data_IF_537819297991
#
_entry.id   IF_537819297991
#
_cell.length_a   1.000
_cell.length_b   1.000
_cell.length_c   1.000
_cell.angle_alpha   90.00
_cell.angle_beta   90.00
_cell.angle_gamma   90.00
#
_symmetry.space_group_name_H-M   'P 1'
#
loop_
_entity.id
_entity.type
_entity.pdbx_description
1 polymer ?
#
# COMPACT_ATOMS: atom_id res chain seq x y z
N UNK A 1 -2.13 -24.41 15.83
CA UNK A 1 -2.13 -23.54 15.28
C UNK A 1 -2.67 -22.29 15.30
N UNK A 2 -1.49 -21.03 15.32
CA UNK A 2 -1.57 -19.81 15.96
C UNK A 2 -2.80 -19.34 15.13
N UNK A 3 -3.66 -18.23 15.99
CA UNK A 3 -4.95 -17.28 15.73
C UNK A 3 -4.65 -16.21 14.92
N UNK A 4 -4.66 -15.37 14.47
CA UNK A 4 -5.04 -13.79 14.33
C UNK A 4 -5.93 -13.50 15.42
N UNK A 5 -5.67 -12.56 15.92
CA UNK A 5 -7.28 -11.50 16.10
C UNK A 5 -6.95 -10.19 15.36
N UNK A 6 -7.97 -9.56 14.40
CA UNK A 6 -8.31 -8.87 13.83
C UNK A 6 -8.28 -7.99 14.71
N UNK A 7 -8.46 -6.05 14.15
CA UNK A 7 -8.87 -5.15 15.12
C UNK A 7 -10.51 -5.07 15.58
N UNK A 8 -11.31 -5.86 14.89
CA UNK A 8 -12.77 -6.46 14.81
C UNK A 8 -12.77 -7.01 15.88
N UNK A 9 -12.12 -7.56 16.64
CA UNK A 9 -11.84 -8.62 17.92
C UNK A 9 -12.16 -10.10 16.89
N UNK A 10 -12.63 -10.40 15.65
CA UNK A 10 -12.81 -11.86 14.79
C UNK A 10 -11.56 -12.77 14.98
N UNK A 11 -10.92 -13.71 14.89
CA UNK A 11 -10.33 -15.03 14.91
C UNK A 11 -10.35 -15.53 13.97
N UNK A 12 -9.38 -15.69 13.08
CA UNK A 12 -8.74 -16.17 11.65
C UNK A 12 -7.59 -16.99 11.82
N UNK A 13 -7.38 -18.25 11.35
CA UNK A 13 -6.12 -18.96 10.78
C UNK A 13 -5.32 -17.71 10.58
N UNK A 14 -4.20 -18.42 11.07
CA UNK A 14 -2.63 -17.55 10.62
C UNK A 14 -2.28 -18.44 9.45
N UNK A 15 -2.73 -17.19 8.01
CA UNK A 15 -1.88 -17.69 6.91
C UNK A 15 -1.01 -17.07 6.35
N UNK A 16 0.49 -17.72 6.13
CA UNK A 16 1.54 -17.08 5.58
C UNK A 16 0.89 -16.46 4.42
N UNK A 17 0.49 -17.14 3.49
CA UNK A 17 0.21 -16.59 2.32
C UNK A 17 -0.08 -15.39 2.10
N UNK A 18 -1.02 -15.27 3.41
CA UNK A 18 -1.57 -13.42 2.97
C UNK A 18 -0.47 -12.66 3.13
N UNK A 19 0.53 -12.68 4.20
CA UNK A 19 1.74 -12.17 3.93
C UNK A 19 2.32 -11.75 3.16
N UNK A 20 2.86 -12.64 2.49
CA UNK A 20 3.53 -13.13 1.08
C UNK A 20 3.45 -12.23 -0.09
N UNK A 21 1.56 -12.35 -0.05
CA UNK A 21 1.20 -11.84 -1.08
C UNK A 21 1.28 -10.25 -1.13
N UNK A 22 1.19 -9.75 0.62
CA UNK A 22 0.76 -8.35 0.70
C UNK A 22 2.43 -7.90 0.72
N UNK A 23 3.58 -8.56 0.79
CA UNK A 23 4.64 -8.19 0.63
C UNK A 23 5.16 -7.66 -1.21
N UNK A 24 4.77 -9.05 -1.94
CA UNK A 24 5.13 -8.96 -3.46
C UNK A 24 4.18 -7.90 -4.08
N UNK A 25 2.70 -7.42 -3.40
CA UNK A 25 1.97 -6.46 -4.01
C UNK A 25 2.67 -4.99 -3.74
N UNK A 26 3.20 -4.59 -2.14
CA UNK A 26 3.71 -3.39 -2.06
C UNK A 26 5.59 -3.81 -3.42
N UNK A 27 5.57 -4.56 -3.51
CA UNK A 27 6.81 -4.36 -4.79
C UNK A 27 7.93 -4.87 -4.40
N UNK A 28 7.84 -5.69 -2.88
CA UNK A 28 8.71 -6.59 -1.97
C UNK A 28 9.44 -7.66 -2.72
N UNK A 29 10.99 -8.10 -3.11
CA UNK A 29 11.40 -9.17 -4.08
C UNK A 29 10.90 -10.63 -3.16
N UNK A 30 10.64 -11.57 -3.90
CA UNK A 30 10.46 -12.94 -3.46
C UNK A 30 11.34 -13.42 -2.96
N UNK A 31 12.71 -13.05 -2.51
CA UNK A 31 13.53 -13.52 -1.70
C UNK A 31 12.86 -12.60 0.19
N UNK A 32 13.19 -11.17 0.03
CA UNK A 32 12.76 -10.66 0.87
C UNK A 32 11.28 -10.97 1.25
N UNK A 33 10.81 -11.14 0.57
CA UNK A 33 8.82 -11.70 0.86
C UNK A 33 8.96 -12.99 1.89
N UNK A 34 10.02 -14.19 1.12
CA UNK A 34 10.06 -15.12 1.88
C UNK A 34 10.86 -15.19 3.23
N UNK A 35 11.97 -14.54 3.29
CA UNK A 35 13.13 -13.89 3.96
C UNK A 35 11.42 -13.88 6.00
N UNK A 36 11.17 -12.62 5.20
CA UNK A 36 10.08 -12.11 6.31
C UNK A 36 8.90 -12.76 6.58
N UNK A 37 8.49 -13.76 5.90
CA UNK A 37 7.55 -15.03 6.24
C UNK A 37 8.32 -15.83 7.28
N UNK A 38 9.37 -16.38 6.99
CA UNK A 38 9.90 -17.23 7.43
C UNK A 38 10.56 -16.93 9.04
N UNK A 39 10.63 -15.57 9.28
CA UNK A 39 11.25 -14.85 9.93
C UNK A 39 9.67 -14.93 11.37
N UNK A 40 8.91 -14.18 10.92
CA UNK A 40 7.50 -14.44 11.26
C UNK A 40 6.77 -15.67 11.74
N UNK A 41 7.25 -16.30 10.90
CA UNK A 41 6.45 -17.90 11.40
C UNK A 41 7.58 -18.83 12.37
N UNK A 42 8.38 -18.48 12.32
CA UNK A 42 9.70 -18.74 13.60
C UNK A 42 9.24 -18.13 15.02
N UNK A 43 9.12 -16.73 14.74
CA UNK A 43 8.53 -15.90 15.99
C UNK A 43 7.47 -16.27 16.77
N UNK A 44 6.31 -17.01 15.69
CA UNK A 44 4.63 -16.72 16.56
C UNK A 44 5.02 -18.93 16.83
N UNK A 45 5.92 -19.38 16.09
CA UNK A 45 5.56 -21.02 16.33
C UNK A 45 5.40 -21.46 17.60
N UNK A 46 5.15 -20.70 18.74
CA UNK A 46 4.87 -21.41 19.86
C UNK A 46 3.97 -20.26 20.42
N UNK A 47 3.24 -19.51 19.82
CA UNK A 47 1.80 -18.59 20.38
C UNK A 47 1.16 -19.30 19.78
N UNK A 48 -0.30 -19.13 20.75
CA UNK A 48 -1.48 -19.31 20.32
C UNK A 48 -2.37 -18.09 19.58
N UNK A 49 -1.96 -17.26 20.20
CA UNK A 49 -2.43 -15.43 18.78
C UNK A 49 -1.42 -14.87 19.05
N UNK A 50 -1.79 -13.92 17.85
CA UNK A 50 -0.65 -12.83 17.68
C UNK A 50 -2.26 -11.64 16.98
N UNK A 51 -1.75 -10.30 17.03
CA UNK A 51 -3.04 -9.46 16.74
C UNK A 51 -2.55 -9.04 15.19
N UNK A 52 -3.41 -8.33 14.28
CA UNK A 52 -2.95 -8.34 13.14
C UNK A 52 -1.80 -6.38 13.22
N UNK A 53 -1.99 -6.41 14.35
CA UNK A 53 -0.89 -4.75 14.53
C UNK A 53 0.41 -5.89 14.83
N UNK A 54 0.21 -6.88 15.54
CA UNK A 54 2.18 -7.35 15.99
C UNK A 54 2.44 -7.56 14.70
N UNK A 55 1.37 -8.68 13.58
CA UNK A 55 2.37 -8.74 12.62
C UNK A 55 2.86 -7.89 10.98
N UNK A 56 1.84 -6.90 11.25
CA UNK A 56 2.09 -5.92 10.62
C UNK A 56 3.40 -5.14 11.27
N UNK A 57 3.32 -4.79 12.40
CA UNK A 57 4.47 -3.64 13.06
C UNK A 57 5.63 -4.37 12.64
N UNK A 58 5.89 -5.80 13.44
CA UNK A 58 6.93 -6.71 12.56
C UNK A 58 7.61 -6.67 10.88
N UNK A 59 6.66 -7.29 10.08
CA UNK A 59 6.35 -7.00 8.62
C UNK A 59 7.18 -5.79 8.31
N UNK A 60 6.33 -4.63 8.14
CA UNK A 60 6.85 -3.50 8.55
C UNK A 60 8.61 -2.70 8.84
N UNK A 61 8.72 -3.15 10.04
CA UNK A 61 10.02 -2.90 10.69
C UNK A 61 10.92 -3.54 9.49
N UNK A 62 10.36 -4.59 9.33
CA UNK A 62 11.72 -5.65 9.10
C UNK A 62 12.07 -5.19 6.98
N UNK A 63 10.71 -4.52 6.44
CA UNK A 63 10.47 -4.12 5.11
C UNK A 63 11.38 -2.92 4.98
N UNK A 64 10.99 -2.04 6.19
CA UNK A 64 11.67 -0.92 6.16
C UNK A 64 13.31 -0.84 6.66
N UNK A 65 13.46 -1.84 6.47
CA UNK A 65 15.10 -2.49 6.72
C UNK A 65 16.04 -3.08 5.38
N UNK A 66 15.00 -3.77 5.03
CA UNK A 66 15.60 -4.71 4.11
C UNK A 66 14.89 -4.13 2.48
N UNK A 67 13.54 -3.69 2.24
CA UNK A 67 13.90 -2.97 1.41
C UNK A 67 12.49 -1.49 1.38
N UNK A 68 13.03 -0.61 1.41
CA UNK A 68 12.40 1.01 2.28
C UNK A 68 11.74 1.36 1.20
N UNK A 69 11.79 0.83 0.06
CA UNK A 69 10.83 1.30 -1.08
C UNK A 69 9.68 0.22 -0.84
N UNK A 70 10.01 -0.62 -0.74
CA UNK A 70 8.58 -1.18 -0.85
C UNK A 70 7.43 -0.95 0.89
N UNK A 71 8.25 -0.64 1.67
CA UNK A 71 7.82 0.06 2.78
C UNK A 71 7.16 1.02 2.77
N UNK A 72 7.64 2.21 1.72
CA UNK A 72 6.96 3.41 1.75
C UNK A 72 5.56 2.96 0.87
N UNK A 73 5.95 2.20 -0.02
CA UNK A 73 4.66 2.09 -1.45
C UNK A 73 3.59 1.04 -0.77
N UNK A 74 3.89 0.10 0.38
CA UNK A 74 2.54 -0.52 1.45
C UNK A 74 2.14 0.75 2.23
N UNK A 75 2.69 1.65 3.10
CA UNK A 75 2.63 2.44 3.76
C UNK A 75 1.63 4.27 2.69
N UNK A 76 1.98 3.76 2.04
CA UNK A 76 0.69 4.95 0.71
C UNK A 76 -0.02 4.07 0.07
N UNK A 77 -0.05 2.81 -0.13
CA UNK A 77 -1.30 2.20 -0.37
C UNK A 77 -2.29 2.31 0.55
N UNK A 78 -1.67 1.68 2.17
CA UNK A 78 -2.62 2.31 3.02
C UNK A 78 -3.18 3.45 3.34
N UNK A 79 -2.46 4.33 3.11
CA UNK A 79 -3.38 5.65 3.19
C UNK A 79 -3.99 5.86 2.19
N UNK A 80 -3.73 5.47 1.21
CA UNK A 80 -4.36 6.11 -0.09
C UNK A 80 -6.11 5.21 -0.25
N UNK A 81 -5.78 3.26 -0.32
CA UNK A 81 -7.34 2.72 -0.26
C UNK A 81 -8.02 2.45 1.15
N UNK A 82 -6.63 2.35 2.02
CA UNK A 82 -7.58 1.36 3.62
C UNK A 82 -8.53 2.71 4.48
N UNK A 83 -8.27 4.00 3.96
CA UNK A 83 -8.93 4.92 5.13
C UNK A 83 -7.88 5.16 5.97
N UNK A 84 -6.67 5.71 6.15
CA UNK A 84 -6.42 6.84 6.59
C UNK A 84 -5.39 6.26 8.07
N UNK A 85 -4.84 4.58 8.30
CA UNK A 85 -3.95 4.62 8.57
C UNK A 85 -2.41 4.75 8.80
N UNK A 86 -2.05 5.87 9.62
CA UNK A 86 -0.89 6.20 9.54
C UNK A 86 0.05 5.45 11.16
N UNK A 87 1.39 5.17 10.56
CA UNK A 87 1.89 4.93 11.77
C UNK A 87 3.35 5.10 12.46
N UNK A 88 2.95 6.03 13.57
CA UNK A 88 3.97 6.70 14.26
C UNK A 88 4.59 6.04 15.24
N UNK A 89 5.80 5.47 15.44
CA UNK A 89 5.95 5.15 16.62
C UNK A 89 6.04 3.90 16.65
N UNK A 90 5.02 3.00 15.51
CA UNK A 90 4.68 1.55 16.02
C UNK A 90 3.34 1.78 16.85
N UNK A 91 2.21 2.71 16.75
CA UNK A 91 1.39 2.97 17.37
C UNK A 91 0.24 3.02 15.67
N UNK A 92 -0.83 2.59 15.35
CA UNK A 92 -2.06 2.96 14.66
C UNK A 92 -1.77 4.37 14.99
N UNK A 93 -1.99 5.39 14.25
CA UNK A 93 -3.14 6.09 14.38
C UNK A 93 -3.99 6.37 13.36
N UNK A 94 -5.72 5.69 13.76
CA UNK A 94 -6.61 6.29 12.32
C UNK A 94 -6.81 7.62 12.91
N UNK A 95 -6.78 8.25 11.31
CA UNK A 95 -7.05 9.66 10.96
C UNK A 95 -8.77 9.59 10.88
N UNK A 96 -9.90 9.21 11.92
CA UNK A 96 -10.91 9.04 11.61
C UNK A 96 -11.28 10.96 11.38
N UNK A 97 -11.38 11.01 10.07
CA UNK A 97 -12.42 12.35 9.10
C UNK A 97 -10.94 13.80 10.03
N UNK A 98 -10.21 13.81 9.06
CA UNK A 98 -9.33 15.15 8.67
C UNK A 98 -8.54 14.84 9.80
N UNK A 99 -7.06 15.75 9.03
CA UNK A 99 -6.20 16.31 8.72
C UNK A 99 -5.08 15.28 8.96
N UNK A 100 -4.00 14.51 8.45
CA UNK A 100 -2.77 14.35 8.28
C UNK A 100 -1.72 15.56 7.46
N UNK A 101 -0.81 15.96 7.99
CA UNK A 101 -0.21 17.20 6.95
C UNK A 101 0.22 17.59 5.46
N UNK A 102 -1.22 18.25 4.91
CA UNK A 102 -1.25 18.35 3.47
C UNK A 102 -0.05 19.29 3.39
N UNK A 103 -0.16 19.01 2.23
CA UNK A 103 0.71 19.87 1.11
C UNK A 103 -0.75 21.15 0.70
N UNK A 104 -0.90 22.22 0.49
CA UNK A 104 -1.44 23.18 1.04
C UNK A 104 -2.78 22.95 0.21
N UNK A 105 -3.62 21.82 -0.11
CA UNK A 105 -4.91 22.16 -0.36
C UNK A 105 -5.05 20.61 0.44
N UNK A 106 -6.22 20.91 1.28
CA UNK A 106 -7.17 20.37 2.02
C UNK A 106 -8.36 19.92 1.22
N UNK A 107 -8.95 19.20 0.39
CA UNK A 107 -9.96 18.01 0.08
C UNK A 107 -10.18 16.81 1.01
N UNK A 108 -11.85 16.81 0.77
CA UNK A 108 -11.92 15.38 1.74
C UNK A 108 -12.51 14.84 0.95
N UNK A 109 -11.73 13.49 0.69
CA UNK A 109 -12.13 11.95 0.46
C UNK A 109 -12.59 11.31 1.15
N UNK A 110 -13.64 10.72 0.33
CA UNK A 110 -14.15 9.29 1.45
C UNK A 110 -13.25 8.53 1.60
N UNK A 111 -13.77 7.04 2.17
CA UNK A 111 -12.69 6.10 2.99
C UNK A 111 -11.97 5.59 1.73
N UNK A 112 -12.23 5.71 0.34
CA UNK A 112 -11.94 5.27 -0.61
C UNK A 112 -11.63 5.74 -1.73
N UNK A 113 -11.28 5.37 -2.92
CA UNK A 113 -10.53 5.59 -4.26
C UNK A 113 -11.48 5.30 -5.12
N UNK A 114 -12.67 5.98 -5.55
CA UNK A 114 -13.76 5.32 -6.59
C UNK A 114 -13.52 5.86 -7.56
N UNK A 115 -12.96 7.17 -8.38
CA UNK A 115 -13.42 7.64 -9.40
C UNK A 115 -11.44 8.08 -9.91
N UNK A 116 -11.28 8.20 -10.94
CA UNK A 116 -10.25 8.31 -11.97
C UNK A 116 -9.86 9.95 -11.72
N UNK A 117 -10.66 10.95 -11.72
CA UNK A 117 -10.54 11.89 -10.63
C UNK A 117 -9.42 12.58 -9.69
N UNK A 118 -10.16 11.38 -8.78
CA UNK A 118 -9.08 11.08 -7.46
C UNK A 118 -7.96 10.64 -7.75
N UNK A 119 -7.56 9.32 -8.56
CA UNK A 119 -6.52 9.10 -9.13
C UNK A 119 -5.51 10.27 -9.61
N UNK A 120 -6.00 11.64 -9.95
CA UNK A 120 -5.53 12.33 -11.16
C UNK A 120 -5.04 13.76 -9.90
N UNK A 121 -5.79 13.87 -8.99
CA UNK A 121 -5.29 14.56 -7.46
C UNK A 121 -3.60 13.91 -7.01
N UNK A 122 -4.18 12.46 -6.77
CA UNK A 122 -2.70 11.88 -6.13
C UNK A 122 -1.52 12.25 -7.39
N UNK A 123 -1.62 11.83 -8.39
CA UNK A 123 -0.50 12.22 -9.36
C UNK A 123 0.13 13.75 -9.02
N UNK A 124 -0.74 14.36 -8.61
CA UNK A 124 -0.98 16.11 -8.91
C UNK A 124 0.05 16.13 -7.59
N UNK A 125 0.17 15.16 -6.41
CA UNK A 125 0.90 15.21 -5.05
C UNK A 125 2.18 14.61 -5.19
N UNK A 126 1.93 13.83 -6.28
CA UNK A 126 3.23 12.86 -6.53
C UNK A 126 4.15 13.57 -6.92
N UNK A 127 3.72 14.70 -7.70
CA UNK A 127 4.56 15.55 -8.79
C UNK A 127 5.33 16.85 -7.32
N UNK A 128 4.41 17.32 -6.82
CA UNK A 128 4.68 18.21 -5.96
C UNK A 128 5.64 17.80 -5.28
N UNK A 129 5.46 15.82 -4.48
CA UNK A 129 6.31 15.72 -3.63
C UNK A 129 7.81 15.56 -4.31
N UNK A 130 8.19 15.24 -5.86
CA UNK A 130 8.94 15.22 -6.77
C UNK A 130 10.06 16.65 -6.70
N UNK A 131 8.86 17.69 -6.95
CA UNK A 131 9.79 18.92 -6.69
C UNK A 131 10.17 19.41 -5.56
N UNK A 132 9.46 19.22 -4.51
CA UNK A 132 10.00 18.84 -3.19
C UNK A 132 11.37 17.99 -2.87
N UNK A 133 11.78 16.98 -3.88
CA UNK A 133 13.00 16.67 -3.44
C UNK A 133 12.77 14.53 -3.16
N UNK A 134 11.80 14.72 -3.58
CA UNK A 134 11.26 13.10 -3.12
C UNK A 134 12.07 12.22 -4.60
N UNK A 135 12.66 11.06 -3.60
CA UNK A 135 13.91 10.52 -4.81
C UNK A 135 13.00 9.93 -5.89
N UNK A 136 13.32 9.38 -7.02
CA UNK A 136 12.45 9.22 -8.60
C UNK A 136 12.16 7.54 -8.10
N UNK A 137 13.14 6.84 -7.16
CA UNK A 137 13.14 5.36 -7.04
C UNK A 137 11.60 5.25 -5.69
N UNK A 138 11.18 6.40 -4.50
CA UNK A 138 10.31 6.76 -3.89
C UNK A 138 8.65 6.77 -4.45
N UNK A 139 8.89 7.14 -5.94
CA UNK A 139 7.89 7.54 -6.62
C UNK A 139 7.30 6.79 -7.38
N UNK A 140 8.33 6.16 -8.04
CA UNK A 140 8.23 4.88 -8.97
C UNK A 140 7.55 3.65 -7.93
N UNK A 141 7.95 3.41 -6.57
CA UNK A 141 7.27 2.41 -6.00
C UNK A 141 5.71 2.84 -5.64
N UNK A 142 5.41 4.22 -5.14
CA UNK A 142 4.40 5.16 -4.80
C UNK A 142 3.57 4.89 -5.84
N UNK A 143 4.17 4.66 -7.27
CA UNK A 143 2.90 4.74 -8.99
C UNK A 143 2.75 3.36 -9.17
N UNK A 144 3.49 2.47 -8.54
CA UNK A 144 3.28 0.88 -8.38
C UNK A 144 2.62 0.58 -7.99
N UNK A 145 2.19 1.12 -6.25
CA UNK A 145 1.58 0.70 -5.21
C UNK A 145 -0.52 1.59 -5.69
N UNK A 146 -0.14 2.67 -6.55
CA UNK A 146 -1.04 3.32 -7.14
C UNK A 146 -1.82 2.50 -8.13
N UNK A 147 -1.35 1.65 -8.89
CA UNK A 147 -1.68 1.34 -9.84
C UNK A 147 -2.04 -0.52 -9.35
N UNK A 148 -1.28 -1.18 -8.75
CA UNK A 148 -2.17 -2.11 -7.49
C UNK A 148 -3.33 -2.04 -7.46
N UNK A 149 -3.12 -0.52 -6.43
CA UNK A 149 -4.62 -0.97 -5.91
C UNK A 149 -5.82 -0.16 -6.88
N UNK A 150 -5.58 0.55 -7.77
CA UNK A 150 -6.58 1.06 -8.71
C UNK A 150 -7.17 -0.56 -9.31
N UNK A 151 -6.21 -1.14 -10.10
CA UNK A 151 -6.02 -2.79 -10.28
C UNK A 151 -6.99 -4.06 -9.63
N UNK A 152 -6.63 -3.74 -8.64
CA UNK A 152 -7.23 -4.44 -7.62
C UNK A 152 -8.61 -4.13 -6.81
N UNK A 153 -9.07 -2.89 -6.96
CA UNK A 153 -10.03 -2.01 -6.53
C UNK A 153 -11.02 -3.01 -6.91
N UNK A 154 -12.32 -3.52 -6.26
CA UNK A 154 -13.40 -4.78 -6.46
C UNK A 154 -14.80 -3.37 -7.03
N UNK A 155 -14.37 -2.09 -5.93
CA UNK A 155 -15.41 -1.18 -5.73
C UNK A 155 -15.29 -0.05 -7.11
N UNK A 156 -14.23 -0.11 -7.65
CA UNK A 156 -14.15 0.84 -8.85
C UNK A 156 -15.08 0.62 -10.34
N UNK A 157 -15.40 0.58 -10.97
CA UNK A 157 -16.17 0.36 -12.33
C UNK A 157 -15.20 0.07 -13.30
N UNK A 158 -14.89 -0.78 -14.27
CA UNK A 158 -14.21 -1.07 -15.19
C UNK A 158 -13.41 0.53 -16.10
N UNK A 159 -14.72 1.03 -16.25
CA UNK A 159 -14.33 2.50 -17.49
C UNK A 159 -13.29 3.27 -15.95
N UNK A 160 -13.57 3.65 -14.37
CA UNK A 160 -12.91 3.98 -13.95
C UNK A 160 -11.51 3.51 -13.71
N UNK A 161 -11.20 2.60 -13.66
CA UNK A 161 -10.30 1.90 -13.53
C UNK A 161 -9.11 2.05 -15.51
N UNK A 162 -9.65 1.91 -16.34
CA UNK A 162 -8.98 2.48 -17.21
C UNK A 162 -8.46 3.93 -17.85
N UNK A 163 -9.43 4.09 -16.96
CA UNK A 163 -8.68 6.23 -17.27
C UNK A 163 -7.94 6.01 -16.01
N UNK A 164 -8.12 5.51 -14.86
CA UNK A 164 -7.27 5.11 -13.70
C UNK A 164 -5.68 4.84 -14.07
N UNK A 165 -5.46 4.28 -14.80
CA UNK A 165 -4.49 2.92 -15.42
C UNK A 165 -4.18 4.72 -16.23
N UNK A 166 -4.40 4.74 -17.34
CA UNK A 166 -4.55 5.97 -18.32
C UNK A 166 -3.60 6.88 -17.45
N UNK A 167 -4.10 7.72 -16.79
CA UNK A 167 -3.37 8.88 -16.43
C UNK A 167 -2.50 8.71 -15.77
N UNK A 168 -2.32 7.11 -15.02
CA UNK A 168 -1.26 6.76 -14.57
C UNK A 168 0.01 6.36 -15.06
N UNK A 169 -0.44 5.70 -16.81
CA UNK A 169 0.71 5.80 -17.05
C UNK A 169 1.19 6.79 -18.33
N UNK A 170 0.37 8.34 -18.35
CA UNK A 170 0.68 9.55 -18.90
C UNK A 170 1.70 10.05 -17.83
N UNK A 171 1.78 9.43 -16.48
CA UNK A 171 2.44 10.87 -15.37
C UNK A 171 3.80 9.65 -15.56
N UNK A 172 3.89 8.81 -15.95
CA UNK A 172 5.29 7.31 -16.09
C UNK A 172 5.38 8.03 -16.91
N UNK A 173 5.07 7.76 -18.60
CA UNK A 173 5.80 8.49 -19.86
C UNK A 173 6.42 9.87 -19.59
N UNK A 174 6.05 10.74 -18.81
CA UNK A 174 6.23 12.42 -18.30
C UNK A 174 7.57 12.20 -17.65
N UNK A 175 8.00 11.24 -17.20
CA UNK A 175 9.12 10.88 -16.39
C UNK A 175 9.88 10.53 -17.12
N UNK A 176 9.45 10.04 -18.68
CA UNK A 176 10.22 9.30 -19.51
C UNK A 176 10.33 7.81 -19.16
N UNK A 177 9.61 6.90 -18.02
CA UNK A 177 9.09 5.68 -17.52
C UNK A 177 8.39 4.97 -18.74
N UNK A 178 8.63 3.36 -18.52
CA UNK A 178 7.73 2.82 -19.50
C UNK A 178 6.37 2.20 -18.75
N UNK A 179 5.19 3.06 -19.57
CA UNK A 179 4.08 2.67 -18.76
C UNK A 179 4.06 1.26 -18.21
N UNK A 180 3.05 0.93 -17.55
CA UNK A 180 2.44 -0.65 -16.91
C UNK A 180 1.52 -1.53 -18.27
N UNK A 181 1.84 -2.75 -18.24
CA UNK A 181 1.08 -3.49 -18.75
C UNK A 181 0.18 -4.08 -18.54
N UNK A 182 -1.42 -4.20 -18.38
CA UNK A 182 -1.84 -5.40 -17.84
C UNK A 182 -1.75 -6.96 -18.50
N UNK A 183 -1.34 -8.09 -17.31
CA UNK A 183 -1.13 -9.21 -17.61
C UNK A 183 -2.60 -10.06 -18.13
N UNK A 184 -4.11 -9.15 -17.22
CA UNK A 184 -4.83 -10.19 -17.42
C UNK A 184 -5.76 -8.56 -17.68
N UNK A 185 -7.26 -8.87 -18.03
CA UNK A 185 -8.44 -8.13 -18.45
C UNK A 185 -8.70 -7.75 -17.17
N UNK A 186 -9.43 -6.39 -17.26
CA UNK A 186 -9.80 -6.02 -15.83
C UNK A 186 -10.96 -6.51 -15.83
N UNK A 187 -11.21 -6.74 -14.42
CA UNK A 187 -12.70 -7.49 -13.58
C UNK A 187 -13.09 -5.82 -12.85
#
# INVERSE_FOLDING_TARGET
>A
MTKVIKRTQEEEEYLPDKIYNSLIRAGASDEVAKEIVNEINEKIKNRDKISTDEIRRYVLTRLSQLEPEAADAWQFFDRVFKGRITFLDGKAIVVDKGKLYLGRSVKDFGPHLVNSEQVKEILDELKEDMEYGLSPKVINARLYALFMGVLHDKRMNVEEKEKSIELINEFRKSLGWKPYELKEPLE
#
